data_IF_174205705196
#
_entry.id   IF_174205705196
#
_cell.length_a   1.000
_cell.length_b   1.000
_cell.length_c   1.000
_cell.angle_alpha   90.00
_cell.angle_beta   90.00
_cell.angle_gamma   90.00
#
_symmetry.space_group_name_H-M   'P 1'
#
loop_
_entity.id
_entity.type
_entity.pdbx_description
1 polymer ?
#
# COMPACT_ATOMS: atom_id res chain seq x y z
N UNK A 1 -17.72 20.62 -14.19
CA UNK A 1 -16.68 20.86 -13.40
C UNK A 1 -15.61 20.18 -13.53
N UNK A 2 -14.82 19.89 -13.93
CA UNK A 2 -13.57 19.02 -14.13
C UNK A 2 -13.32 19.28 -12.88
N UNK A 3 -13.40 17.78 -11.72
CA UNK A 3 -12.37 17.51 -10.40
C UNK A 3 -10.89 18.02 -10.93
N UNK A 4 -10.19 19.22 -10.02
CA UNK A 4 -9.06 19.16 -10.14
C UNK A 4 -8.42 18.34 -9.21
N UNK A 5 -7.87 16.74 -9.77
CA UNK A 5 -7.25 16.48 -8.73
C UNK A 5 -5.83 16.83 -8.53
N UNK A 6 -5.46 16.66 -7.14
CA UNK A 6 -4.16 17.03 -6.62
C UNK A 6 -3.14 16.37 -7.08
N UNK A 7 -3.51 15.10 -8.11
CA UNK A 7 -2.37 14.37 -8.65
C UNK A 7 -2.95 14.05 -9.73
N UNK A 8 -2.03 14.11 -11.25
CA UNK A 8 -2.67 13.92 -12.42
C UNK A 8 -1.28 12.57 -12.87
N UNK A 9 -2.17 11.04 -13.05
CA UNK A 9 -1.16 10.46 -12.70
C UNK A 9 -0.70 10.76 -15.07
N UNK A 10 -1.02 10.87 -15.66
CA UNK A 10 -0.89 11.65 -17.31
C UNK A 10 0.02 12.38 -17.40
N UNK A 11 0.29 13.38 -15.71
CA UNK A 11 1.28 14.12 -15.78
C UNK A 11 2.47 13.87 -14.78
N UNK A 12 2.77 12.31 -14.68
CA UNK A 12 3.35 12.21 -13.38
C UNK A 12 5.11 13.08 -13.78
N UNK A 13 5.51 12.85 -14.44
CA UNK A 13 6.98 13.75 -14.79
C UNK A 13 6.69 15.49 -14.39
N UNK A 14 6.00 15.54 -14.54
CA UNK A 14 5.78 17.09 -14.07
C UNK A 14 5.22 17.62 -12.96
N UNK A 15 5.69 16.27 -11.77
CA UNK A 15 5.46 16.33 -10.57
C UNK A 15 6.70 17.18 -9.81
N UNK A 16 6.35 17.82 -8.66
CA UNK A 16 7.30 18.40 -7.98
C UNK A 16 8.19 17.58 -7.30
N UNK A 17 9.35 17.13 -7.57
CA UNK A 17 10.43 15.21 -6.77
C UNK A 17 10.46 16.16 -5.35
N UNK A 18 9.93 15.32 -4.46
CA UNK A 18 9.67 15.26 -3.04
C UNK A 18 10.67 14.82 -2.51
N UNK A 19 11.72 14.98 -2.11
CA UNK A 19 12.62 14.80 -1.41
C UNK A 19 13.09 13.83 -0.47
N UNK A 20 14.03 12.77 0.05
CA UNK A 20 14.31 12.54 1.56
C UNK A 20 15.05 10.94 1.14
N UNK A 21 15.44 10.54 1.99
CA UNK A 21 16.45 9.45 2.05
C UNK A 21 15.17 7.90 2.27
N UNK A 22 14.06 8.37 1.74
CA UNK A 22 13.45 6.72 2.97
C UNK A 22 12.04 7.56 1.81
N UNK A 23 12.08 7.41 0.68
CA UNK A 23 10.89 7.99 -0.06
C UNK A 23 10.82 5.96 -0.70
N UNK A 24 9.47 5.87 -0.61
CA UNK A 24 8.46 4.68 -1.72
C UNK A 24 7.75 5.27 -3.03
N UNK A 25 8.24 4.96 -4.20
CA UNK A 25 8.58 3.09 -4.22
C UNK A 25 9.44 2.60 -3.59
N UNK A 26 10.10 1.47 -4.16
CA UNK A 26 11.48 0.98 -4.05
C UNK A 26 11.75 -0.48 -5.49
N UNK A 27 12.99 -0.20 -5.69
CA UNK A 27 13.41 -1.60 -6.02
C UNK A 27 13.52 -2.72 -5.33
N UNK A 28 12.84 -3.51 -4.62
CA UNK A 28 13.33 -4.68 -4.10
C UNK A 28 14.17 -5.76 -4.26
N UNK A 29 15.54 -5.57 -4.33
CA UNK A 29 16.45 -6.52 -4.51
C UNK A 29 17.00 -7.65 -4.01
N UNK A 30 16.47 -8.77 -3.83
CA UNK A 30 15.88 -10.16 -3.21
C UNK A 30 17.61 -10.60 -2.69
N UNK A 31 18.13 -10.13 -3.37
CA UNK A 31 19.63 -10.70 -3.19
C UNK A 31 20.35 -10.13 -1.95
N UNK A 32 19.81 -8.70 -1.55
CA UNK A 32 19.98 -7.68 -0.86
C UNK A 32 19.16 -7.41 1.05
N UNK A 33 18.09 -8.34 0.56
CA UNK A 33 17.76 -8.88 1.70
C UNK A 33 18.28 -9.30 2.64
N UNK A 34 18.00 -9.25 4.06
CA UNK A 34 18.29 -10.25 5.58
C UNK A 34 17.34 -10.23 6.04
N UNK A 35 17.41 -11.77 6.91
CA UNK A 35 16.13 -12.73 7.01
C UNK A 35 16.81 -12.15 8.11
N UNK A 36 16.38 -11.39 9.09
CA UNK A 36 15.97 -10.75 10.26
C UNK A 36 14.88 -12.15 11.40
N UNK A 37 15.69 -13.59 11.67
CA UNK A 37 14.71 -14.65 12.05
C UNK A 37 14.29 -14.52 12.88
N UNK A 38 15.09 -13.59 14.36
CA UNK A 38 14.32 -13.77 15.56
C UNK A 38 13.99 -12.52 16.14
N UNK A 39 13.49 -11.40 15.26
CA UNK A 39 12.75 -10.26 15.08
C UNK A 39 11.87 -9.75 14.46
N UNK A 40 11.44 -10.36 13.72
CA UNK A 40 10.36 -10.10 12.60
C UNK A 40 9.50 -10.33 13.73
N UNK A 41 8.12 -9.88 14.07
CA UNK A 41 7.45 -10.33 14.77
C UNK A 41 6.04 -10.69 13.60
N UNK A 42 5.23 -11.82 13.78
CA UNK A 42 4.17 -12.10 13.32
C UNK A 42 3.15 -11.13 12.81
N UNK A 43 2.92 -10.72 11.39
CA UNK A 43 2.22 -10.36 11.33
C UNK A 43 0.62 -10.67 11.33
N UNK A 44 0.09 -10.12 11.74
CA UNK A 44 -1.83 -10.83 12.19
C UNK A 44 -2.45 -9.33 11.99
N UNK A 45 -3.34 -9.86 11.04
CA UNK A 45 -4.85 -8.80 10.16
C UNK A 45 -5.82 -9.68 10.54
N UNK A 46 -6.11 -8.87 11.27
CA UNK A 46 -8.26 -8.89 11.16
C UNK A 46 -9.10 -8.06 10.80
N UNK A 47 -9.64 -8.33 9.48
CA UNK A 47 -10.61 -7.20 9.09
C UNK A 47 -11.71 -7.75 9.87
N UNK A 48 -12.71 -6.58 10.03
CA UNK A 48 -14.06 -7.14 10.06
C UNK A 48 -15.32 -7.07 9.45
N UNK A 49 -16.40 -8.10 9.31
CA UNK A 49 -17.46 -8.48 8.64
C UNK A 49 -18.54 -7.01 8.41
N UNK A 50 -18.08 -5.69 9.38
CA UNK A 50 -18.85 -4.62 9.14
C UNK A 50 -18.90 -4.13 7.40
N UNK A 51 -19.85 -3.68 7.19
CA UNK A 51 -19.69 -3.12 5.34
C UNK A 51 -18.62 -2.45 5.23
N UNK A 52 -17.66 -2.68 4.45
CA UNK A 52 -17.02 -2.08 3.84
C UNK A 52 -17.34 -0.84 2.72
N UNK A 53 -17.03 -0.12 1.86
CA UNK A 53 -17.24 0.90 1.10
C UNK A 53 -15.99 0.93 0.22
N UNK A 54 -16.97 0.81 -1.03
CA UNK A 54 -15.82 0.67 -2.44
C UNK A 54 -16.29 1.89 -3.21
N UNK A 55 -15.47 3.06 -3.62
CA UNK A 55 -15.24 3.77 -4.24
C UNK A 55 -14.35 4.07 -5.74
N UNK A 56 -14.70 4.80 -6.67
CA UNK A 56 -13.51 5.66 -7.20
C UNK A 56 -13.32 7.09 -6.79
N UNK A 57 -12.11 7.27 -6.57
CA UNK A 57 -12.31 8.83 -6.12
C UNK A 57 -11.53 9.63 -7.34
N UNK A 58 -11.35 9.22 -8.53
CA UNK A 58 -10.56 9.84 -9.64
C UNK A 58 -9.06 9.28 -9.93
N UNK A 59 -8.61 8.95 -8.56
CA UNK A 59 -7.12 8.47 -8.85
C UNK A 59 -6.68 7.14 -8.84
N UNK A 60 -7.49 6.30 -7.64
CA UNK A 60 -7.97 4.62 -7.40
C UNK A 60 -8.72 4.34 -7.26
N UNK A 61 -8.94 3.20 -7.06
CA UNK A 61 -9.95 2.23 -6.51
C UNK A 61 -9.74 2.06 -4.99
N UNK A 62 -10.53 2.45 -4.00
CA UNK A 62 -10.42 2.93 -2.74
C UNK A 62 -11.30 2.08 -2.16
N UNK A 63 -10.97 0.87 -1.24
CA UNK A 63 -12.17 0.64 -0.01
C UNK A 63 -11.78 1.02 1.57
N UNK A 64 -12.77 1.30 2.04
CA UNK A 64 -13.03 2.54 3.23
C UNK A 64 -13.46 0.58 4.32
N UNK A 65 -12.56 0.36 5.48
CA UNK A 65 -13.53 -0.58 5.88
C UNK A 65 -12.62 -0.47 7.38
N UNK A 66 -13.20 -1.61 8.03
CA UNK A 66 -13.06 -1.56 9.68
C UNK A 66 -12.12 -2.88 9.87
N UNK A 67 -11.31 -2.82 10.69
CA UNK A 67 -9.77 -3.64 11.20
C UNK A 67 -9.12 -3.43 12.16
N UNK A 68 -8.13 -4.49 11.90
CA UNK A 68 -6.50 -4.43 12.79
C UNK A 68 -5.44 -5.05 12.37
N UNK A 69 -4.81 -5.08 12.68
CA UNK A 69 -3.12 -5.75 12.75
C UNK A 69 -2.31 -5.16 13.90
N UNK A 70 -1.86 -6.32 14.25
CA UNK A 70 -0.51 -6.15 15.34
C UNK A 70 0.81 -6.21 14.36
N UNK A 71 1.43 -5.67 14.52
CA UNK A 71 3.22 -5.31 13.62
C UNK A 71 3.73 -5.36 14.61
N UNK A 72 4.75 -6.06 15.14
CA UNK A 72 5.67 -5.77 16.61
C UNK A 72 5.25 -5.50 17.94
N UNK A 73 4.28 -6.42 17.59
CA UNK A 73 3.09 -6.28 19.29
C UNK A 73 2.37 -4.82 19.17
N UNK A 74 2.66 -4.53 18.39
CA UNK A 74 2.10 -2.70 18.46
C UNK A 74 0.51 -2.85 17.66
N UNK A 75 -0.61 -2.46 18.26
CA UNK A 75 -1.89 -2.40 17.74
C UNK A 75 -1.72 -1.17 16.40
N UNK A 76 -2.78 -1.53 15.18
CA UNK A 76 -2.73 -0.97 13.99
C UNK A 76 -4.05 -1.13 13.78
N UNK A 77 -5.04 0.16 13.41
CA UNK A 77 -6.33 -0.11 12.80
C UNK A 77 -6.33 0.15 11.66
N UNK A 78 -6.80 -0.25 10.83
CA UNK A 78 -6.89 -0.62 9.21
C UNK A 78 -7.96 0.77 8.65
N UNK A 79 -7.37 1.37 8.23
CA UNK A 79 -8.09 3.30 7.39
C UNK A 79 -8.69 2.72 5.88
N UNK A 80 -8.21 2.36 5.36
CA UNK A 80 -8.65 2.36 4.08
C UNK A 80 -7.53 0.94 3.05
N UNK A 81 -7.74 1.19 1.75
CA UNK A 81 -6.64 0.14 1.05
C UNK A 81 -7.18 0.78 -0.24
N UNK A 82 -5.99 0.95 -0.93
CA UNK A 82 -6.19 1.33 -2.33
C UNK A 82 -5.07 0.46 -3.55
N UNK A 83 -5.71 0.98 -5.12
CA UNK A 83 -5.10 -0.40 -6.01
C UNK A 83 -3.86 0.90 -6.93
N UNK A 84 -3.11 0.24 -7.57
CA UNK A 84 -2.41 0.67 -8.38
C UNK A 84 -2.49 -0.27 -9.19
N UNK A 85 -2.98 0.21 -11.08
CA UNK A 85 -2.81 -0.51 -12.08
C UNK A 85 -0.97 -0.73 -12.69
N UNK A 86 -0.69 -1.41 -12.50
CA UNK A 86 0.84 -1.59 -12.69
C UNK A 86 1.72 -1.39 -11.32
N UNK A 87 2.47 -2.02 -10.72
CA UNK A 87 3.10 -1.86 -9.46
C UNK A 87 4.08 -0.95 -9.17
N UNK A 88 3.74 -0.05 -8.13
CA UNK A 88 4.76 1.32 -7.84
C UNK A 88 5.91 0.12 -6.93
N UNK A 89 5.80 -0.51 -6.88
CA UNK A 89 7.34 -1.61 -6.61
C UNK A 89 7.79 -2.42 -7.08
N UNK A 90 9.13 -2.74 -7.63
CA UNK A 90 9.69 -3.60 -8.04
C UNK A 90 10.57 -4.89 -7.40
N UNK A 91 10.46 -5.81 -7.94
CA UNK A 91 10.91 -7.34 -7.56
C UNK A 91 11.91 -7.29 -8.30
N UNK A 92 13.21 -7.13 -8.00
CA UNK A 92 14.65 -7.49 -8.96
C UNK A 92 14.47 -6.99 -10.37
N UNK A 93 13.62 -5.58 -10.07
CA UNK A 93 13.37 -5.09 -11.51
C UNK A 93 12.28 -5.15 -12.07
N UNK A 94 11.78 -6.08 -11.98
CA UNK A 94 10.28 -6.52 -12.08
C UNK A 94 9.37 -5.79 -11.55
N UNK A 95 8.38 -5.48 -12.60
CA UNK A 95 6.65 -5.04 -12.46
C UNK A 95 5.70 -5.63 -12.32
N UNK A 96 4.75 -5.63 -11.26
CA UNK A 96 3.55 -6.93 -12.02
C UNK A 96 2.16 -5.83 -11.89
N UNK A 97 1.43 -6.60 -12.91
CA UNK A 97 -0.23 -5.84 -12.80
C UNK A 97 -0.96 -4.84 -12.38
N UNK A 98 -0.30 -5.26 -10.88
CA UNK A 98 -1.76 -4.41 -9.42
C UNK A 98 -0.54 -4.56 -8.49
N UNK A 99 -0.84 -3.61 -7.94
CA UNK A 99 -0.22 -3.37 -6.33
C UNK A 99 -1.39 -3.13 -5.22
N UNK A 100 -1.79 -3.65 -4.36
CA UNK A 100 -2.54 -2.79 -2.97
C UNK A 100 -2.22 -2.77 -1.96
N UNK A 101 -2.56 -1.69 -1.76
CA UNK A 101 -1.79 -0.71 -0.29
C UNK A 101 -2.75 -0.67 0.43
N UNK A 102 -2.17 -1.30 1.77
CA UNK A 102 -3.48 -1.35 3.38
C UNK A 102 -2.87 -0.37 3.88
N UNK A 103 -3.49 0.62 3.85
CA UNK A 103 -3.40 1.77 5.12
C UNK A 103 -3.89 1.08 6.68
N UNK A 104 -2.69 1.66 7.54
CA UNK A 104 -3.04 0.87 8.72
C UNK A 104 -2.39 2.13 9.69
N UNK A 105 -2.96 2.78 10.35
CA UNK A 105 -2.85 4.11 11.79
C UNK A 105 -2.48 3.41 12.85
N UNK A 106 -1.52 3.49 13.82
CA UNK A 106 -1.80 3.54 15.42
C UNK A 106 -2.73 4.68 16.08
N UNK A 107 -2.74 4.08 17.36
CA UNK A 107 -3.62 5.37 18.04
C UNK A 107 -3.25 6.28 18.09
N UNK A 108 -2.18 6.10 18.61
CA UNK A 108 -1.26 7.84 18.61
C UNK A 108 -1.10 8.43 17.28
N UNK A 109 -1.68 8.27 16.35
CA UNK A 109 -1.49 8.50 14.87
C UNK A 109 -0.40 8.04 14.05
N UNK A 110 0.56 7.55 14.50
CA UNK A 110 1.73 7.03 13.13
C UNK A 110 1.11 6.14 12.30
N UNK A 111 1.96 5.99 11.06
CA UNK A 111 0.87 5.84 9.78
C UNK A 111 1.84 4.06 9.70
N UNK A 112 1.35 3.27 9.51
CA UNK A 112 2.25 2.07 9.06
C UNK A 112 1.31 1.48 7.62
N UNK A 113 2.36 1.33 6.43
CA UNK A 113 2.08 1.53 5.05
C UNK A 113 2.69 -0.15 4.58
N UNK A 114 1.45 -0.80 4.42
CA UNK A 114 1.83 -1.90 3.83
C UNK A 114 1.33 -2.21 2.60
N UNK A 115 2.08 -3.09 1.66
CA UNK A 115 2.54 -2.90 -0.62
C UNK A 115 2.13 -4.46 0.28
N UNK A 116 1.04 -4.94 -0.55
CA UNK A 116 1.00 -6.18 -0.96
C UNK A 116 1.21 -6.34 -2.65
N UNK A 117 2.27 -7.05 -3.15
CA UNK A 117 2.32 -6.84 -4.73
C UNK A 117 1.69 -8.48 -5.30
N UNK A 118 0.79 -8.28 -6.35
CA UNK A 118 0.36 -9.37 -6.73
C UNK A 118 0.09 -9.24 -8.03
N UNK A 119 0.77 -10.63 -8.35
CA UNK A 119 0.73 -11.03 -9.98
C UNK A 119 -0.59 -11.99 -9.86
N UNK A 120 -1.68 -11.41 -10.50
CA UNK A 120 -3.03 -11.81 -10.59
C UNK A 120 -2.87 -12.28 -12.15
N UNK A 121 -3.06 -14.20 -12.35
CA UNK A 121 -3.94 -14.05 -13.45
C UNK A 121 -5.16 -14.71 -12.74
N UNK A 122 -6.29 -13.92 -12.53
CA UNK A 122 -7.76 -13.89 -12.03
C UNK A 122 -8.08 -14.89 -13.68
N UNK A 123 -8.81 -15.84 -13.10
CA UNK A 123 -9.73 -16.56 -14.32
C UNK A 123 -10.44 -16.61 -13.54
N UNK A 124 -12.23 -16.02 -13.83
CA UNK A 124 -13.53 -16.29 -13.31
C UNK A 124 -13.55 -17.40 -12.98
#
# INVERSE_FOLDING_TARGET
MKAEFLIDYCHQGDWQPQGGLRQSPIDIQTSLVQDNDETLATIQVNFSDKTATFFNNGQNLQLLGVGEATFNKRLFHFVQMHFHADSEHRINGKSFPLEGHFLFQSPSGEVSYRSLLSGWRIQF
#
